data_IF_288455500654
#
_entry.id   IF_288455500654
#
_cell.length_a   1.000
_cell.length_b   1.000
_cell.length_c   1.000
_cell.angle_alpha   90.00
_cell.angle_beta   90.00
_cell.angle_gamma   90.00
#
_symmetry.space_group_name_H-M   'P 1'
#
loop_
_entity.id
_entity.type
_entity.pdbx_description
1 polymer ?
#
# COMPACT_ATOMS: atom_id res chain seq x y z
N UNK A 1 -10.41 -39.88 13.39
CA UNK A 1 -9.23 -39.45 12.54
C UNK A 1 -9.75 -37.86 12.21
N UNK A 2 -11.11 -37.51 12.24
CA UNK A 2 -11.33 -36.40 12.25
C UNK A 2 -10.35 -34.74 12.91
N UNK A 3 -9.93 -34.74 13.74
CA UNK A 3 -9.48 -33.79 14.62
C UNK A 3 -8.34 -33.16 13.93
N UNK A 4 -7.01 -34.51 13.60
CA UNK A 4 -5.96 -34.20 12.49
C UNK A 4 -6.21 -33.46 11.56
N UNK A 5 -7.30 -33.99 10.49
CA UNK A 5 -7.32 -33.67 9.22
C UNK A 5 -8.89 -32.07 9.37
N UNK A 6 -9.76 -32.21 10.26
CA UNK A 6 -9.42 -30.17 10.59
C UNK A 6 -8.66 -29.16 11.22
N UNK A 7 -7.81 -29.74 11.46
CA UNK A 7 -6.65 -28.99 12.03
C UNK A 7 -5.70 -28.45 10.38
N UNK A 8 -5.08 -29.87 9.81
CA UNK A 8 -4.80 -29.24 8.10
C UNK A 8 -5.21 -28.59 7.40
N UNK A 9 -6.64 -28.87 7.84
CA UNK A 9 -7.88 -27.54 6.61
C UNK A 9 -7.39 -26.43 7.08
N UNK A 10 -7.55 -26.44 8.55
CA UNK A 10 -7.16 -24.56 9.54
C UNK A 10 -6.19 -24.20 9.24
N UNK A 11 -4.87 -24.87 9.11
CA UNK A 11 -3.34 -24.16 8.37
C UNK A 11 -4.12 -24.01 7.51
N UNK A 12 -4.05 -24.62 6.28
CA UNK A 12 -4.33 -24.07 4.79
C UNK A 12 -4.95 -23.29 4.83
N UNK A 13 -6.10 -23.18 5.39
CA UNK A 13 -7.16 -21.53 5.02
C UNK A 13 -5.75 -20.42 5.58
N UNK A 14 -5.56 -20.70 6.83
CA UNK A 14 -4.64 -19.81 7.45
C UNK A 14 -3.79 -19.00 6.23
N UNK A 15 -2.97 -20.04 6.05
CA UNK A 15 -1.65 -19.47 4.93
C UNK A 15 -2.24 -19.42 3.53
N UNK A 16 -3.85 -19.75 3.12
CA UNK A 16 -3.94 -18.91 1.71
C UNK A 16 -4.28 -17.39 2.61
N UNK A 17 -4.85 -17.20 3.13
CA UNK A 17 -5.40 -15.88 3.68
C UNK A 17 -4.22 -15.10 4.27
N UNK A 18 -2.92 -15.20 4.39
CA UNK A 18 -2.14 -14.73 4.70
C UNK A 18 -1.16 -14.57 3.45
N UNK A 19 -1.61 -15.37 2.32
CA UNK A 19 -1.32 -14.85 1.17
C UNK A 19 -2.16 -13.89 0.58
N UNK A 20 -3.49 -14.20 1.20
CA UNK A 20 -4.02 -13.11 0.42
C UNK A 20 -3.86 -11.26 0.54
N UNK A 21 -3.68 -11.48 1.79
CA UNK A 21 -3.01 -10.22 2.91
C UNK A 21 -2.11 -9.67 1.99
N UNK A 22 -1.24 -10.10 2.44
CA UNK A 22 0.02 -9.99 2.01
C UNK A 22 -0.25 -9.58 0.37
N UNK A 23 -0.86 -10.26 -0.95
CA UNK A 23 -0.97 -9.62 -2.21
C UNK A 23 -2.25 -7.97 -2.34
N UNK A 24 -2.89 -8.22 -1.34
CA UNK A 24 -3.80 -6.80 -1.30
C UNK A 24 -2.61 -5.85 -0.88
N UNK A 25 -1.92 -5.91 0.03
CA UNK A 25 -1.19 -4.49 0.77
C UNK A 25 -0.16 -4.19 -0.59
N UNK A 26 0.36 -5.39 -0.92
CA UNK A 26 1.34 -5.20 -1.82
C UNK A 26 0.92 -4.30 -2.95
N UNK A 27 -0.18 -4.94 -3.34
CA UNK A 27 -0.97 -3.82 -4.73
C UNK A 27 -1.44 -2.50 -4.53
N UNK A 28 -1.63 -2.68 -3.51
CA UNK A 28 -2.16 -0.73 -2.99
C UNK A 28 -1.25 -0.19 -2.68
N UNK A 29 -0.01 -0.82 -2.11
CA UNK A 29 1.51 -0.03 -2.11
C UNK A 29 1.98 0.42 -3.94
N UNK A 30 1.31 -0.66 -4.47
CA UNK A 30 2.14 -0.73 -5.87
C UNK A 30 1.45 0.47 -6.97
N UNK A 31 0.28 0.68 -6.89
CA UNK A 31 -0.51 1.41 -6.73
C UNK A 31 -0.32 3.12 -6.61
N UNK A 32 -0.17 2.65 -5.27
CA UNK A 32 -0.12 4.75 -4.34
C UNK A 32 1.54 4.93 -5.07
N UNK A 33 2.57 4.46 -5.44
CA UNK A 33 3.99 4.60 -5.79
C UNK A 33 3.39 4.78 -7.09
N UNK A 34 2.71 4.08 -8.20
CA UNK A 34 2.58 4.37 -8.98
C UNK A 34 1.96 6.25 -9.32
N UNK A 35 0.85 6.20 -8.39
CA UNK A 35 0.22 7.64 -8.27
C UNK A 35 1.04 8.76 -8.10
N UNK A 36 1.33 8.39 -6.65
CA UNK A 36 2.53 9.78 -6.04
C UNK A 36 3.75 10.25 -7.54
N UNK A 37 4.25 9.19 -7.94
CA UNK A 37 4.87 9.41 -9.49
C UNK A 37 4.32 10.08 -10.23
N UNK A 38 3.00 9.91 -10.79
CA UNK A 38 2.00 10.52 -11.91
C UNK A 38 2.02 11.96 -11.06
N UNK A 39 1.80 12.21 -10.34
CA UNK A 39 1.34 13.85 -9.56
C UNK A 39 2.68 14.37 -9.86
N UNK A 40 4.33 13.98 -9.70
CA UNK A 40 5.23 14.22 -9.97
C UNK A 40 5.41 14.81 -11.52
N UNK A 41 4.93 14.11 -12.37
CA UNK A 41 5.08 14.32 -13.69
C UNK A 41 4.21 15.59 -14.36
N UNK A 42 3.01 15.04 -14.31
CA UNK A 42 1.65 15.60 -14.46
C UNK A 42 1.36 17.03 -13.72
N UNK A 43 2.17 17.96 -13.31
CA UNK A 43 2.34 19.05 -12.68
C UNK A 43 2.28 20.29 -13.05
N UNK A 44 1.92 20.05 -14.89
CA UNK A 44 1.45 20.40 -16.00
C UNK A 44 -0.07 21.05 -16.50
N UNK A 45 -0.67 19.98 -15.98
CA UNK A 45 -1.86 19.36 -17.44
C UNK A 45 -3.07 19.08 -16.37
N UNK A 46 -3.56 18.78 -14.89
CA UNK A 46 -4.68 18.55 -14.46
C UNK A 46 -5.18 19.89 -13.75
N UNK A 47 -6.40 20.78 -14.53
CA UNK A 47 -6.90 21.50 -14.70
C UNK A 47 -7.96 21.48 -15.39
N UNK A 48 -9.03 20.50 -15.07
CA UNK A 48 -10.18 19.79 -15.23
C UNK A 48 -10.76 18.29 -14.60
N UNK A 49 -11.74 17.89 -14.31
CA UNK A 49 -12.69 16.40 -13.43
C UNK A 49 -12.72 16.81 -12.26
N UNK A 50 -13.74 15.66 -12.39
CA UNK A 50 -14.47 15.07 -10.40
C UNK A 50 -13.48 14.28 -10.41
N UNK A 51 -11.80 14.27 -11.04
CA UNK A 51 -11.12 12.59 -10.22
C UNK A 51 -10.14 13.26 -9.18
N UNK A 52 -10.44 12.33 -7.66
CA UNK A 52 -9.71 13.12 -6.93
C UNK A 52 -8.08 12.99 -7.53
N UNK A 53 -6.96 13.91 -6.65
CA UNK A 53 -5.79 14.31 -7.27
C UNK A 53 -4.91 13.10 -7.11
N UNK A 54 -4.46 12.70 -7.93
CA UNK A 54 -3.74 11.52 -7.29
C UNK A 54 -2.41 11.40 -5.90
N UNK A 55 -2.24 12.50 -6.00
CA UNK A 55 -1.88 12.20 -4.19
C UNK A 55 -2.75 12.25 -3.26
N UNK A 56 -3.64 12.47 -3.35
CA UNK A 56 -5.10 11.34 -2.48
C UNK A 56 -5.36 10.42 -2.18
N UNK A 57 -5.39 10.06 -4.00
CA UNK A 57 -5.40 8.35 -3.41
C UNK A 57 -3.76 7.87 -3.68
N UNK A 58 -3.14 8.12 -3.44
CA UNK A 58 -1.69 7.92 -3.05
C UNK A 58 -1.67 7.96 -1.43
N UNK A 59 -2.27 8.96 -0.79
CA UNK A 59 -2.31 9.22 0.88
C UNK A 59 -3.53 8.11 1.15
N UNK A 60 -4.55 8.15 0.36
CA UNK A 60 -5.57 6.53 0.65
C UNK A 60 -4.47 4.90 0.52
N UNK A 61 -3.80 4.52 -0.49
CA UNK A 61 -3.60 3.63 -0.51
C UNK A 61 -2.14 3.62 0.92
N UNK A 62 -1.71 4.68 1.10
CA UNK A 62 -0.75 4.68 2.12
C UNK A 62 -1.45 4.18 3.98
N UNK A 63 -2.34 4.69 3.88
CA UNK A 63 -3.11 4.68 4.81
C UNK A 63 -3.58 3.40 5.41
N UNK A 64 -4.71 2.72 4.04
CA UNK A 64 -4.90 1.48 4.20
C UNK A 64 -3.95 0.46 4.34
N UNK A 65 -2.59 1.06 3.88
CA UNK A 65 -1.87 -0.69 3.93
C UNK A 65 -1.28 -0.16 4.95
N UNK A 66 -0.75 1.05 5.72
CA UNK A 66 -0.79 0.80 7.27
C UNK A 66 -1.34 0.33 7.99
N UNK A 67 -3.00 0.32 7.77
CA UNK A 67 -3.77 -0.70 9.04
C UNK A 67 -3.70 -1.93 8.40
N UNK A 68 -3.05 -2.31 7.48
CA UNK A 68 -3.21 -3.63 7.65
C UNK A 68 -1.62 -4.39 7.78
N UNK A 69 -0.90 -3.83 7.73
CA UNK A 69 1.13 -4.49 7.61
C UNK A 69 0.89 -5.33 8.88
N UNK A 70 0.24 -4.91 10.04
CA UNK A 70 0.85 -4.90 11.44
C UNK A 70 0.01 -6.43 11.57
N UNK A 71 -1.17 -6.72 10.94
CA UNK A 71 -1.79 -8.22 10.57
C UNK A 71 -0.87 -9.14 9.70
N UNK A 72 0.33 -8.86 9.05
CA UNK A 72 1.35 -9.96 8.48
C UNK A 72 1.94 -10.61 9.29
N UNK A 73 1.92 -12.04 9.50
CA UNK A 73 2.42 -13.00 10.97
C UNK A 73 3.94 -13.11 9.95
N UNK A 74 3.88 -13.31 8.81
CA UNK A 74 5.60 -13.71 8.36
C UNK A 74 6.37 -12.31 8.62
N UNK A 75 7.41 -12.51 9.05
CA UNK A 75 8.07 -11.25 9.52
C UNK A 75 8.79 -10.38 8.09
N UNK A 76 9.13 -11.42 7.04
CA UNK A 76 10.25 -11.29 6.27
C UNK A 76 8.80 -10.20 4.99
N UNK A 77 8.07 -10.96 4.91
CA UNK A 77 7.30 -9.93 4.50
C UNK A 77 6.63 -8.82 4.57
N UNK A 78 6.23 -9.03 6.21
CA UNK A 78 6.15 -7.70 6.47
C UNK A 78 7.12 -6.31 6.33
N UNK A 79 8.49 -6.67 6.71
CA UNK A 79 9.72 -5.83 6.51
C UNK A 79 9.37 -5.49 5.17
N UNK A 80 9.19 -6.71 4.10
CA UNK A 80 9.36 -5.99 2.58
C UNK A 80 8.07 -4.95 2.75
N UNK A 81 6.94 -5.03 2.74
CA UNK A 81 5.87 -4.62 2.55
C UNK A 81 6.07 -3.01 3.55
N UNK A 82 6.66 -2.84 5.18
CA UNK A 82 6.89 -1.37 5.78
C UNK A 82 8.09 -0.82 4.46
N UNK A 83 9.04 -1.51 4.08
CA UNK A 83 10.53 -1.01 3.42
C UNK A 83 9.50 -0.20 2.05
N UNK A 84 8.43 -0.73 1.36
CA UNK A 84 7.61 0.21 0.76
C UNK A 84 7.01 0.95 1.22
N UNK A 85 6.11 0.73 2.11
CA UNK A 85 5.56 2.14 2.78
C UNK A 85 6.28 3.06 3.27
N UNK A 86 7.48 3.23 3.87
CA UNK A 86 8.21 4.04 3.87
C UNK A 86 8.39 4.96 2.38
N UNK A 87 8.93 3.83 1.31
CA UNK A 87 9.45 4.49 0.04
C UNK A 87 8.24 5.42 -0.32
N UNK A 88 6.61 5.09 -0.36
CA UNK A 88 5.34 6.00 -0.54
C UNK A 88 5.11 6.89 0.37
N UNK A 89 5.59 7.16 1.77
CA UNK A 89 5.55 8.19 2.86
C UNK A 89 6.37 9.06 1.83
N UNK A 90 7.94 8.84 1.49
CA UNK A 90 8.84 9.64 1.45
C UNK A 90 8.58 10.45 -0.14
N UNK A 91 8.17 9.40 -0.84
CA UNK A 91 7.59 10.19 -1.99
C UNK A 91 6.49 11.19 -1.72
N UNK A 92 5.53 11.18 -1.34
CA UNK A 92 4.64 11.81 -1.07
C UNK A 92 5.11 13.06 -0.04
N UNK A 93 5.97 12.69 1.16
CA UNK A 93 6.65 14.23 1.88
C UNK A 93 7.30 14.88 1.09
N UNK A 94 7.90 14.24 -0.14
CA UNK A 94 9.08 15.06 -1.17
C UNK A 94 8.22 15.88 -2.10
N UNK A 95 6.71 15.21 -2.23
CA UNK A 95 6.21 16.41 -3.06
C UNK A 95 4.93 17.50 -2.35
N UNK A 96 5.26 17.47 -1.00
CA UNK A 96 4.50 18.34 -0.20
C UNK A 96 5.20 19.46 0.23
N UNK A 97 6.86 18.79 0.24
CA UNK A 97 7.60 19.70 0.69
C UNK A 97 8.33 20.80 -1.13
N UNK A 98 7.64 20.01 -2.03
CA UNK A 98 8.37 21.10 -3.20
C UNK A 98 6.95 21.86 -3.48
N UNK A 99 5.49 21.60 -3.12
CA UNK A 99 4.68 22.73 -3.16
C UNK A 99 4.38 23.68 -1.92
N UNK A 100 5.36 22.98 -0.89
CA UNK A 100 5.21 24.06 0.24
C UNK A 100 6.45 25.30 -0.35
N UNK A 101 7.31 24.94 -0.94
CA UNK A 101 8.57 26.34 -1.25
C UNK A 101 8.06 26.55 -2.83
N UNK A 102 6.97 26.13 -3.37
CA UNK A 102 6.62 27.38 -5.42
C UNK A 102 5.62 28.34 -4.44
N UNK A 103 5.12 28.21 -3.47
CA UNK A 103 4.39 29.36 -2.76
C UNK A 103 5.10 30.48 -2.09
#
# INVERSE_FOLDING_TARGET
MSKISNMSKLARLRAKTDRQLIKIINNELERGLHLALLATETKSAYDFGDTEPPDAEAEKACAYALSLVSRVDDTDERQRLESKLLRLRAALDGQRRVMAATF
#
